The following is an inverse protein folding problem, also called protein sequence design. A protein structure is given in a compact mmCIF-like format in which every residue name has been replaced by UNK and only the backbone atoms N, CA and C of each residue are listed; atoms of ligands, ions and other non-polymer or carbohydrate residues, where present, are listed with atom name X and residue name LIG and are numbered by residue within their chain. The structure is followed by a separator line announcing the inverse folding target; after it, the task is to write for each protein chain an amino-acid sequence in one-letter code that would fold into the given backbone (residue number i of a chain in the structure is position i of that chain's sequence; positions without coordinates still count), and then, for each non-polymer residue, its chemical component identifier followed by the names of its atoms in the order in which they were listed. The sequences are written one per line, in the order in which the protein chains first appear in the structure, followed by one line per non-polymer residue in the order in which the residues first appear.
data_IF_505198092788
#
_entry.id   IF_505198092788
#
_cell.length_a   1.000
_cell.length_b   1.000
_cell.length_c   1.000
_cell.angle_alpha   90.00
_cell.angle_beta   90.00
_cell.angle_gamma   90.00
#
_symmetry.space_group_name_H-M   'P 1'
#
loop_
_entity.id
_entity.type
_entity.pdbx_description
1 polymer ?
#
# COMPACT_ATOMS: atom_id res chain seq x y z
N UNK A 1 49.81 -19.69 -21.87
CA UNK A 1 48.53 -19.01 -20.25
C UNK A 1 47.64 -18.25 -21.11
N UNK A 2 46.38 -18.76 -21.47
CA UNK A 2 45.33 -18.00 -22.18
C UNK A 2 44.77 -17.52 -20.79
N UNK A 3 44.40 -16.48 -20.80
CA UNK A 3 43.51 -15.71 -19.60
C UNK A 3 42.04 -15.84 -19.75
N UNK A 4 41.65 -16.79 -18.50
CA UNK A 4 40.37 -17.20 -18.45
C UNK A 4 39.59 -16.14 -17.80
N UNK A 5 39.57 -15.07 -18.24
CA UNK A 5 38.35 -13.94 -17.62
C UNK A 5 36.77 -14.98 -17.37
N UNK A 6 35.98 -14.80 -16.57
CA UNK A 6 34.69 -15.53 -16.02
C UNK A 6 34.30 -15.30 -16.87
N UNK A 7 33.32 -15.66 -17.82
CA UNK A 7 32.18 -15.18 -18.64
C UNK A 7 31.21 -15.71 -17.67
N UNK A 8 30.54 -14.10 -17.76
CA UNK A 8 29.29 -13.57 -16.94
C UNK A 8 28.19 -14.54 -16.99
N UNK A 9 28.02 -15.74 -16.28
CA UNK A 9 27.08 -16.53 -16.56
C UNK A 9 26.35 -16.51 -15.43
N UNK A 10 26.11 -15.79 -14.91
CA UNK A 10 25.41 -16.03 -13.65
C UNK A 10 24.56 -14.44 -12.99
N UNK A 11 24.59 -13.33 -13.45
CA UNK A 11 23.76 -12.29 -13.10
C UNK A 11 22.04 -12.46 -13.23
N UNK A 12 21.77 -13.02 -12.34
CA UNK A 12 20.20 -13.90 -12.04
C UNK A 12 19.35 -12.13 -12.37
N UNK A 13 18.69 -11.98 -12.82
CA UNK A 13 17.82 -10.84 -13.40
C UNK A 13 17.00 -10.32 -12.15
N UNK A 14 17.35 -9.47 -11.94
CA UNK A 14 16.83 -9.22 -10.94
C UNK A 14 15.20 -8.44 -10.94
N UNK A 15 14.26 -9.45 -9.98
CA UNK A 15 12.91 -9.07 -10.55
C UNK A 15 12.48 -7.85 -9.41
N UNK A 16 12.12 -7.13 -9.60
CA UNK A 16 11.51 -6.36 -8.72
C UNK A 16 10.17 -5.69 -8.97
N UNK A 17 9.72 -5.39 -7.61
CA UNK A 17 8.29 -4.93 -6.85
C UNK A 17 7.71 -3.34 -6.20
N UNK A 18 8.85 -2.47 -6.70
CA UNK A 18 8.73 -1.02 -5.70
C UNK A 18 7.90 -0.08 -5.46
N UNK A 19 6.27 -0.75 -6.19
CA UNK A 19 5.18 0.28 -5.84
C UNK A 19 3.92 -0.68 -5.55
N UNK A 20 3.32 -0.89 -4.26
CA UNK A 20 2.57 -2.39 -3.61
C UNK A 20 1.87 -1.52 -2.56
N UNK A 21 0.71 -1.53 -2.33
CA UNK A 21 -0.29 -0.88 -1.76
C UNK A 21 -0.47 -2.35 -0.35
N UNK A 22 -1.03 -1.91 0.32
CA UNK A 22 -1.58 -2.86 1.89
C UNK A 22 -3.21 -2.80 1.82
N UNK A 23 -4.10 -3.33 2.86
CA UNK A 23 -4.87 -2.62 3.43
C UNK A 23 -4.71 -1.60 4.01
N UNK A 24 -3.40 -1.25 4.48
CA UNK A 24 -3.46 0.19 5.28
C UNK A 24 -3.55 1.24 3.98
N UNK A 25 -4.03 1.47 3.12
CA UNK A 25 -4.19 2.11 1.92
C UNK A 25 -5.23 1.44 1.44
N UNK A 26 -4.98 1.29 -0.10
CA UNK A 26 -6.35 0.64 -1.09
C UNK A 26 -5.83 -0.73 -1.50
N UNK A 27 -4.90 -1.15 -0.87
CA UNK A 27 -4.35 -2.64 -1.39
C UNK A 27 -5.25 -3.19 -0.74
N UNK A 28 -5.54 -4.99 -0.90
CA UNK A 28 -6.39 -6.04 -0.88
C UNK A 28 -5.77 -6.56 0.78
N UNK A 29 -4.24 -7.04 0.57
CA UNK A 29 -3.84 -7.75 1.11
C UNK A 29 -2.79 -7.32 2.11
N UNK A 30 -2.51 -7.75 3.01
CA UNK A 30 -1.46 -7.52 3.91
C UNK A 30 -0.26 -7.62 3.51
N UNK A 31 0.88 -6.95 4.59
CA UNK A 31 2.37 -7.02 4.39
C UNK A 31 2.99 -8.27 3.74
N UNK A 32 2.22 -9.95 4.80
CA UNK A 32 2.63 -10.62 4.41
C UNK A 32 2.58 -11.48 3.54
N UNK A 33 1.44 -11.47 2.63
CA UNK A 33 0.65 -11.91 1.36
C UNK A 33 0.84 -11.42 0.23
N UNK A 34 1.16 -10.38 0.27
CA UNK A 34 2.27 -9.09 -0.55
C UNK A 34 3.82 -10.00 -0.45
N UNK A 35 4.10 -10.25 0.75
CA UNK A 35 5.91 -10.91 0.73
C UNK A 35 5.59 -12.30 0.25
N UNK A 36 4.37 -13.48 0.10
CA UNK A 36 4.30 -14.10 -0.22
C UNK A 36 4.19 -14.49 -1.71
N UNK A 37 3.37 -13.22 -2.25
CA UNK A 37 3.25 -13.49 -3.77
C UNK A 37 4.67 -12.77 -4.50
N UNK A 38 5.30 -11.72 -3.79
CA UNK A 38 6.67 -11.79 -4.14
C UNK A 38 7.72 -12.84 -4.21
N UNK A 39 7.64 -14.00 -3.18
CA UNK A 39 8.41 -14.75 -3.65
C UNK A 39 8.28 -15.75 -3.99
N UNK A 40 6.60 -16.17 -4.65
CA UNK A 40 6.36 -16.85 -5.43
C UNK A 40 7.18 -16.75 -6.51
N UNK A 41 6.81 -14.94 -7.19
CA UNK A 41 7.22 -14.47 -8.28
C UNK A 41 8.40 -14.38 -8.35
N UNK A 42 9.30 -14.83 -7.09
CA UNK A 42 10.98 -14.61 -7.43
C UNK A 42 11.23 -13.16 -7.66
N UNK A 43 10.57 -12.27 -6.84
CA UNK A 43 11.12 -10.56 -6.79
C UNK A 43 12.12 -10.75 -5.26
N UNK A 44 13.22 -9.90 -5.88
CA UNK A 44 14.76 -9.54 -4.91
C UNK A 44 14.35 -8.37 -4.36
N UNK A 45 13.95 -7.47 -5.23
CA UNK A 45 13.34 -6.28 -4.12
C UNK A 45 12.38 -5.90 -4.03
N UNK A 46 11.40 -5.60 -3.29
CA UNK A 46 10.15 -5.40 -2.42
C UNK A 46 9.87 -3.61 -2.10
N UNK A 47 8.85 -3.14 -1.97
CA UNK A 47 8.90 -2.11 -1.23
C UNK A 47 6.68 -2.14 -1.19
N UNK A 48 6.42 -1.68 0.23
CA UNK A 48 5.21 -1.43 0.37
C UNK A 48 5.07 0.25 0.57
N UNK A 49 4.71 0.97 -0.05
CA UNK A 49 4.37 2.39 -0.64
C UNK A 49 2.72 2.86 -0.57
N UNK A 50 2.33 2.33 0.63
CA UNK A 50 0.51 2.94 0.93
C UNK A 50 0.55 4.62 0.95
N UNK A 51 -0.66 4.64 0.32
CA UNK A 51 -0.89 6.22 -0.17
C UNK A 51 -0.73 7.38 1.51
N UNK A 52 -0.26 8.25 1.53
CA UNK A 52 0.13 9.20 2.86
C UNK A 52 0.07 8.61 3.88
N UNK A 53 0.66 7.32 4.33
CA UNK A 53 1.08 6.20 5.48
C UNK A 53 2.27 5.62 5.32
N UNK A 54 2.42 6.07 6.63
CA UNK A 54 4.06 4.81 6.69
C UNK A 54 3.25 4.09 8.25
N UNK A 55 2.09 3.87 8.29
CA UNK A 55 1.86 3.47 9.80
C UNK A 55 2.08 1.81 9.72
N UNK A 56 2.02 0.85 8.21
CA UNK A 56 2.86 0.15 7.97
C UNK A 56 4.12 -0.44 8.69
N UNK A 57 4.74 0.58 9.10
CA UNK A 57 5.97 0.51 9.65
C UNK A 57 6.00 1.25 11.06
N UNK A 58 4.96 1.77 11.54
CA UNK A 58 5.20 2.41 12.76
C UNK A 58 5.02 1.28 13.98
N UNK A 59 4.36 0.16 13.74
CA UNK A 59 4.53 -1.10 14.67
C UNK A 59 5.42 -2.07 14.15
N UNK A 60 6.93 -1.56 14.75
CA UNK A 60 7.70 -2.27 13.99
C UNK A 60 7.79 -3.85 14.16
N UNK A 61 8.49 -4.45 13.12
CA UNK A 61 8.60 -5.97 12.65
C UNK A 61 9.14 -6.76 13.79
N UNK A 62 9.24 -6.40 15.06
CA UNK A 62 8.86 -7.26 16.02
C UNK A 62 7.28 -7.86 16.06
N UNK A 63 6.25 -7.64 15.81
CA UNK A 63 4.90 -8.14 15.56
C UNK A 63 5.04 -9.20 14.32
N UNK A 64 6.37 -8.66 13.02
CA UNK A 64 6.03 -9.50 12.13
C UNK A 64 6.77 -11.26 11.91
N UNK A 65 7.82 -10.45 13.20
CA UNK A 65 8.47 -12.18 13.55
C UNK A 65 7.51 -13.01 14.42
N UNK A 66 6.34 -12.01 15.18
CA UNK A 66 5.84 -13.28 15.98
C UNK A 66 4.38 -13.44 15.38
N UNK A 67 4.12 -13.39 14.73
CA UNK A 67 2.93 -12.96 13.46
C UNK A 67 2.84 -15.24 12.43
N UNK A 68 2.30 -15.81 13.33
CA UNK A 68 2.03 -17.24 13.18
C UNK A 68 3.19 -18.10 13.06
N UNK A 69 3.24 -19.33 13.54
CA UNK A 69 3.80 -20.64 12.54
C UNK A 69 4.01 -20.88 11.56
N UNK A 70 3.10 -20.53 10.87
CA UNK A 70 3.32 -20.28 9.43
C UNK A 70 4.34 -19.45 8.55
N UNK A 71 5.28 -18.24 9.20
CA UNK A 71 5.98 -17.53 8.69
C UNK A 71 6.65 -17.30 9.55
N UNK A 72 8.00 -18.04 9.80
CA UNK A 72 9.41 -17.60 9.93
C UNK A 72 10.01 -16.88 9.02
N UNK A 73 10.07 -16.06 9.70
CA UNK A 73 11.22 -14.95 8.95
C UNK A 73 12.86 -15.73 9.14
N UNK A 74 13.31 -16.34 8.68
CA UNK A 74 14.59 -17.24 9.19
C UNK A 74 15.46 -16.37 9.49
N UNK A 75 16.12 -15.34 8.88
CA UNK A 75 17.12 -14.24 9.02
C UNK A 75 16.77 -13.05 8.65
N UNK A 76 16.08 -12.03 9.41
CA UNK A 76 15.93 -11.06 9.29
C UNK A 76 16.89 -10.33 9.87
N UNK A 77 17.23 -9.58 8.72
CA UNK A 77 18.72 -8.28 8.74
C UNK A 77 18.11 -6.85 8.26
N UNK A 78 18.31 -5.99 9.70
CA UNK A 78 17.78 -4.43 8.95
C UNK A 78 18.70 -3.85 8.33
N UNK A 79 18.50 -2.66 7.86
CA UNK A 79 19.48 -1.86 6.97
C UNK A 79 18.38 -0.40 7.14
N UNK A 80 19.36 0.99 6.65
CA UNK A 80 18.49 2.00 6.85
C UNK A 80 17.40 1.92 5.72
N UNK A 81 16.22 2.20 6.43
CA UNK A 81 14.40 2.24 5.25
C UNK A 81 15.06 0.42 4.68
N UNK A 82 14.84 -0.09 5.35
CA UNK A 82 14.39 -1.41 5.27
C UNK A 82 14.98 -2.64 5.86
N UNK A 83 14.61 -4.09 5.10
CA UNK A 83 15.21 -4.75 6.06
C UNK A 83 15.50 -6.25 4.61
N UNK A 84 16.71 -6.91 5.04
CA UNK A 84 17.13 -8.08 4.00
C UNK A 84 16.53 -9.48 4.81
N UNK A 85 15.81 -10.42 3.89
CA UNK A 85 15.31 -11.77 4.32
C UNK A 85 15.43 -12.82 3.48
N UNK A 86 15.12 -13.91 3.85
CA UNK A 86 14.90 -15.13 3.23
C UNK A 86 12.91 -15.52 3.11
N UNK A 87 12.39 -15.21 2.75
CA UNK A 87 10.83 -15.54 2.53
C UNK A 87 10.72 -17.37 2.43
N UNK A 88 10.04 -17.57 3.16
CA UNK A 88 9.72 -19.24 3.92
C UNK A 88 9.27 -20.12 2.55
N UNK A 89 8.29 -19.55 1.82
CA UNK A 89 8.07 -19.82 0.50
C UNK A 89 9.09 -20.08 -0.49
N UNK A 90 10.59 -19.57 -0.01
CA UNK A 90 11.31 -19.76 -1.67
C UNK A 90 12.90 -19.30 -0.22
N UNK A 91 13.14 -20.30 0.73
CA UNK A 91 14.68 -20.26 1.43
C UNK A 91 15.68 -19.56 0.83
N UNK A 92 15.79 -19.91 -0.22
CA UNK A 92 17.00 -19.86 -1.80
C UNK A 92 16.86 -18.24 -2.06
N UNK A 93 15.92 -17.73 -2.12
CA UNK A 93 15.65 -16.44 -2.12
C UNK A 93 16.01 -15.32 -1.26
N UNK A 94 17.18 -14.74 -1.64
CA UNK A 94 17.68 -13.04 -0.92
C UNK A 94 16.73 -11.73 -1.10
N UNK A 95 15.56 -11.40 -0.01
CA UNK A 95 14.84 -10.17 -0.27
C UNK A 95 14.94 -9.28 0.05
N UNK A 96 15.45 -7.97 -0.77
CA UNK A 96 14.93 -6.91 0.01
C UNK A 96 13.96 -6.05 0.30
N UNK A 97 13.67 -5.86 1.06
CA UNK A 97 12.57 -4.85 1.36
C UNK A 97 12.63 -3.21 2.29
N UNK A 98 12.26 -2.55 1.06
CA UNK A 98 12.18 -1.25 1.69
C UNK A 98 11.18 0.04 1.85
N UNK A 99 10.93 0.53 3.23
CA UNK A 99 10.25 1.11 4.09
C UNK A 99 10.00 1.96 2.70
N UNK A 100 8.96 2.14 2.06
CA UNK A 100 8.06 3.28 1.10
C UNK A 100 6.91 3.53 1.71
N UNK A 101 6.68 5.09 0.76
CA UNK A 101 5.20 5.43 0.99
C UNK A 101 4.65 6.15 -0.54
N UNK A 102 3.78 6.51 -0.73
CA UNK A 102 3.34 7.17 -2.05
C UNK A 102 2.35 8.33 -1.71
N UNK A 103 3.37 9.97 -2.12
CA UNK A 103 2.89 11.24 -1.34
C UNK A 103 1.52 11.39 -2.10
N UNK A 104 0.50 12.28 -2.01
CA UNK A 104 -0.66 12.75 -2.66
C UNK A 104 -0.01 13.79 -2.68
N UNK A 105 0.31 14.69 -3.94
CA UNK A 105 0.96 15.78 -4.07
C UNK A 105 -0.06 17.01 -4.66
N UNK A 106 -0.48 17.77 -4.65
CA UNK A 106 -1.25 18.79 -5.39
C UNK A 106 -0.58 20.20 -6.18
N UNK A 107 -0.71 19.83 -7.28
CA UNK A 107 0.18 20.75 -8.19
C UNK A 107 -0.14 22.30 -7.99
N UNK A 108 0.37 23.66 -7.46
CA UNK A 108 0.19 24.52 -7.03
C UNK A 108 -0.83 25.49 -7.98
N UNK A 109 -0.33 25.11 -9.35
CA UNK A 109 -0.77 25.81 -10.41
C UNK A 109 -2.15 25.21 -11.16
N UNK A 110 -2.44 23.60 -10.86
CA UNK A 110 -2.87 23.04 -11.66
C UNK A 110 -3.83 22.27 -9.86
N UNK A 111 -4.46 22.93 -9.34
CA UNK A 111 -5.28 21.73 -7.87
C UNK A 111 -6.06 21.17 -8.55
N UNK A 112 -6.49 20.82 -9.72
CA UNK A 112 -7.23 19.69 -10.41
C UNK A 112 -6.09 18.64 -10.31
N UNK A 113 -5.24 18.68 -10.77
CA UNK A 113 -4.25 17.75 -10.90
C UNK A 113 -3.60 17.66 -9.80
N UNK A 114 -3.60 15.90 -9.12
CA UNK A 114 -3.13 15.71 -8.02
C UNK A 114 -1.97 14.32 -8.99
N UNK A 115 -0.87 14.64 -8.42
CA UNK A 115 0.28 13.58 -8.81
C UNK A 115 0.88 12.82 -7.45
N UNK A 116 1.49 11.57 -7.68
CA UNK A 116 1.76 10.34 -6.81
C UNK A 116 3.04 10.57 -7.15
N UNK A 117 3.91 10.87 -5.71
CA UNK A 117 5.57 10.87 -5.67
C UNK A 117 5.90 9.63 -4.82
N UNK A 118 6.51 8.95 -5.03
CA UNK A 118 6.90 7.36 -4.63
C UNK A 118 8.35 8.05 -3.51
N UNK A 119 8.40 8.01 -2.51
CA UNK A 119 9.56 7.78 -1.41
C UNK A 119 9.85 6.36 -1.34
N UNK A 120 11.19 6.00 -1.26
CA UNK A 120 11.52 4.83 -0.71
C UNK A 120 12.99 4.74 -0.26
N UNK A 121 12.90 4.14 0.81
CA UNK A 121 13.77 3.52 1.63
C UNK A 121 13.74 4.88 2.78
N UNK A 122 12.64 4.97 3.11
CA UNK A 122 12.61 6.60 4.01
C UNK A 122 12.53 6.42 5.70
N UNK A 123 12.82 6.63 6.28
CA UNK A 123 13.21 6.03 7.76
C UNK A 123 11.66 6.43 8.21
N UNK A 124 11.14 5.74 9.30
CA UNK A 124 10.00 6.05 9.65
C UNK A 124 9.77 7.48 10.61
N UNK A 125 8.61 8.11 9.93
CA UNK A 125 8.66 9.11 10.15
C UNK A 125 9.12 9.53 11.55
N UNK A 126 9.63 11.29 11.99
CA UNK A 126 9.42 11.88 13.03
C UNK A 126 8.28 11.91 13.76
N UNK A 127 7.74 12.90 14.41
CA UNK A 127 6.56 13.14 15.05
C UNK A 127 6.48 14.47 14.51
N UNK A 128 6.72 15.25 14.10
CA UNK A 128 6.69 16.34 13.18
C UNK A 128 6.33 15.98 11.54
N UNK A 129 7.20 14.94 11.06
CA UNK A 129 6.35 14.23 9.73
C UNK A 129 5.12 13.51 9.54
N UNK A 130 5.45 12.51 10.74
CA UNK A 130 4.01 12.63 11.21
C UNK A 130 2.42 13.37 11.13
N UNK A 131 2.80 14.18 11.70
CA UNK A 131 2.00 15.36 11.35
C UNK A 131 1.26 16.38 10.03
N UNK A 132 2.58 16.15 9.55
CA UNK A 132 2.60 16.67 7.88
C UNK A 132 1.53 15.61 7.14
N UNK A 133 2.58 14.03 7.45
CA UNK A 133 1.21 13.00 6.66
C UNK A 133 0.00 12.82 7.25
N UNK A 134 -0.64 12.99 8.54
CA UNK A 134 -1.61 13.33 8.97
C UNK A 134 -2.61 14.53 8.54
N UNK A 135 -1.70 15.68 7.94
CA UNK A 135 -2.67 16.55 7.11
C UNK A 135 -2.78 16.13 6.20
N UNK A 136 -1.88 15.48 5.16
CA UNK A 136 -1.84 15.20 4.10
C UNK A 136 -3.12 14.27 3.49
N UNK A 137 -3.41 13.59 4.13
CA UNK A 137 -3.92 12.08 4.37
C UNK A 137 -5.64 12.52 4.85
N UNK A 138 -5.93 14.00 5.83
CA UNK A 138 -6.95 13.76 6.05
C UNK A 138 -7.18 14.84 4.74
N UNK A 139 -7.15 15.73 3.88
CA UNK A 139 -7.17 16.60 3.01
C UNK A 139 -7.67 15.39 1.76
N UNK A 140 -7.00 14.16 1.75
CA UNK A 140 -7.49 13.15 0.62
C UNK A 140 -8.79 12.23 1.32
N UNK A 141 -8.90 12.25 2.46
CA UNK A 141 -10.44 11.79 3.62
C UNK A 141 -11.54 13.05 2.98
N UNK A 142 -11.14 14.11 3.07
CA UNK A 142 -12.08 15.13 3.29
C UNK A 142 -12.30 15.30 1.44
N UNK A 143 -11.72 15.08 0.26
CA UNK A 143 -11.87 15.43 -1.02
C UNK A 143 -12.56 13.82 -1.34
N UNK A 144 -12.02 12.47 -0.81
CA UNK A 144 -12.91 11.46 -0.72
C UNK A 144 -14.61 11.59 -0.45
N UNK A 145 -14.71 12.45 1.26
CA UNK A 145 -16.20 12.80 1.55
C UNK A 145 -16.85 13.55 0.38
N UNK A 146 -16.97 14.60 -0.03
CA UNK A 146 -17.11 15.54 -0.93
C UNK A 146 -17.58 14.66 -2.65
N UNK A 147 -16.85 13.87 -2.78
CA UNK A 147 -16.89 13.05 -4.21
C UNK A 147 -18.22 11.97 -3.66
N UNK A 148 -18.07 11.37 -2.73
CA UNK A 148 -19.04 10.99 -2.23
C UNK A 148 -20.49 11.71 -1.88
N UNK A 149 -20.30 12.91 -1.62
CA UNK A 149 -21.62 13.35 -0.82
C UNK A 149 -22.09 14.13 -2.85
N UNK A 150 -21.51 14.41 -3.35
CA UNK A 150 -22.11 14.87 -5.01
C UNK A 150 -22.28 13.53 -5.74
N UNK A 151 -21.79 12.34 -5.64
CA UNK A 151 -22.62 11.13 -5.85
C UNK A 151 -23.94 11.01 -5.35
N UNK A 152 -24.26 11.22 -4.22
CA UNK A 152 -25.47 10.99 -3.29
C UNK A 152 -26.31 12.39 -3.98
N UNK A 153 -25.72 13.18 -3.91
CA UNK A 153 -26.59 14.81 -4.36
C UNK A 153 -27.18 14.28 -5.70
N UNK A 154 -26.60 13.94 -6.27
CA UNK A 154 -26.70 13.45 -8.05
C UNK A 154 -27.94 12.60 -8.89
N UNK A 155 -28.02 11.76 -7.65
CA UNK A 155 -28.88 10.13 -7.90
C UNK A 155 -29.90 10.64 -6.90
N UNK A 156 -31.49 9.57 -7.60
CA UNK A 156 -32.50 9.77 -7.71
C UNK A 156 -32.86 8.30 -6.35
N UNK A 157 -31.77 7.66 -5.77
CA UNK A 157 -32.14 6.82 -5.02
C UNK A 157 -31.54 5.71 -4.55
N UNK A 158 -29.88 5.41 -5.49
CA UNK A 158 -29.59 4.12 -5.75
C UNK A 158 -28.00 4.51 -4.83
N UNK A 159 -27.38 5.65 -4.38
CA UNK A 159 -26.18 6.15 -3.81
C UNK A 159 -26.51 6.38 -2.39
N UNK A 160 -27.57 6.23 -2.09
CA UNK A 160 -28.06 6.68 -0.81
C UNK A 160 -27.33 5.92 0.08
N UNK A 161 -26.66 4.78 0.24
CA UNK A 161 -26.01 4.16 1.04
C UNK A 161 -24.55 3.97 1.24
N UNK A 162 -24.04 4.53 0.70
CA UNK A 162 -22.32 5.14 0.69
C UNK A 162 -22.68 5.41 1.60
N UNK A 163 -22.03 5.31 3.15
CA UNK A 163 -21.63 5.47 4.67
C UNK A 163 -20.43 5.42 4.79
N UNK A 164 -19.32 6.99 4.30
CA UNK A 164 -18.36 7.30 5.32
C UNK A 164 -18.38 7.84 6.37
N UNK A 165 -17.48 7.17 7.45
CA UNK A 165 -17.36 7.46 8.88
C UNK A 165 -15.65 7.85 9.13
N UNK A 166 -15.53 8.57 9.58
CA UNK A 166 -13.99 9.35 10.29
C UNK A 166 -14.43 8.91 11.84
N UNK A 167 -13.09 7.94 12.40
CA UNK A 167 -13.66 7.59 13.76
C UNK A 167 -11.95 8.26 15.03
N UNK A 168 -10.74 8.97 13.87
CA UNK A 168 -9.93 9.07 14.65
C UNK A 168 -8.58 8.78 13.76
N UNK A 169 -7.24 8.35 14.50
CA UNK A 169 -5.86 8.05 13.79
C UNK A 169 -6.14 6.25 13.53
N UNK A 170 -6.62 6.40 12.40
CA UNK A 170 -7.14 5.09 12.12
C UNK A 170 -8.57 5.20 11.38
N UNK A 171 -8.78 5.45 10.21
CA UNK A 171 -9.93 5.36 9.47
C UNK A 171 -10.39 4.14 9.29
N UNK A 172 -11.55 3.96 9.48
CA UNK A 172 -12.68 2.67 9.30
C UNK A 172 -13.76 3.38 8.29
N UNK A 173 -13.53 3.10 7.29
CA UNK A 173 -14.42 3.44 6.15
C UNK A 173 -15.73 1.98 6.29
N UNK A 174 -16.49 2.29 7.30
CA UNK A 174 -17.52 1.06 7.08
C UNK A 174 -18.32 1.18 5.75
N UNK A 175 -17.70 1.51 4.70
CA UNK A 175 -18.49 0.91 3.34
C UNK A 175 -18.03 -0.85 3.65
N UNK A 176 -18.78 -1.76 3.16
CA UNK A 176 -18.65 -3.38 2.99
C UNK A 176 -17.15 -3.91 2.93
N UNK A 177 -16.46 -3.25 2.56
CA UNK A 177 -14.59 -3.36 2.77
C UNK A 177 -13.73 -2.98 3.30
N UNK A 178 -14.19 -3.25 4.70
CA UNK A 178 -12.96 -4.03 6.02
C UNK A 178 -12.61 -2.34 5.97
N UNK A 179 -11.60 -2.72 7.43
CA UNK A 179 -11.07 -1.44 7.78
C UNK A 179 -9.41 -0.94 7.30
N UNK A 180 -10.15 0.05 5.95
CA UNK A 180 -9.26 0.10 5.40
C UNK A 180 -8.30 1.50 6.25
N UNK A 181 -7.44 1.90 6.64
CA UNK A 181 -7.10 3.15 7.22
C UNK A 181 -6.64 4.68 6.32
N UNK A 182 -6.66 4.47 5.73
CA UNK A 182 -6.83 5.53 4.33
C UNK A 182 -7.32 5.49 3.12
N UNK A 183 -8.50 5.90 2.69
CA UNK A 183 -9.37 5.61 2.00
C UNK A 183 -9.47 6.57 0.73
N UNK A 184 -9.78 5.95 -0.57
CA UNK A 184 -9.16 6.36 -1.59
C UNK A 184 -10.69 6.40 -2.75
N UNK A 185 -10.45 7.20 -3.77
CA UNK A 185 -11.29 6.54 -4.74
C UNK A 185 -11.32 5.04 -5.39
N UNK A 186 -10.32 4.46 -4.95
CA UNK A 186 -11.10 2.73 -5.30
C UNK A 186 -11.85 2.22 -4.09
N UNK A 187 -12.18 2.94 -2.94
CA UNK A 187 -12.72 2.26 -1.91
C UNK A 187 -14.28 2.58 -2.34
N UNK A 188 -14.70 3.69 -3.04
CA UNK A 188 -15.63 4.02 -3.45
C UNK A 188 -16.21 3.64 -4.61
N UNK A 189 -15.37 2.70 -5.42
CA UNK A 189 -15.69 2.21 -6.78
C UNK A 189 -16.19 0.53 -6.36
N UNK A 190 -15.00 0.21 -5.10
CA UNK A 190 -15.30 -1.34 -5.14
C UNK A 190 -16.69 -1.62 -4.24
N UNK A 191 -17.03 -0.14 -3.37
CA UNK A 191 -18.47 0.05 -2.50
C UNK A 191 -19.63 0.03 -3.22
N UNK A 192 -19.34 0.75 -4.76
CA UNK A 192 -20.24 0.38 -5.89
C UNK A 192 -20.87 -0.91 -6.13
N UNK A 193 -19.57 -1.60 -6.63
CA UNK A 193 -19.38 -2.92 -6.88
C UNK A 193 -20.31 -4.03 -6.15
N UNK A 194 -19.53 -4.12 -5.00
CA UNK A 194 -20.40 -4.44 -3.81
C UNK A 194 -22.12 -4.44 -4.43
N UNK A 195 -22.38 -3.04 -4.18
CA UNK A 195 -23.92 -3.08 -3.97
C UNK A 195 -23.95 -3.40 -5.49
N UNK A 196 -23.98 -3.64 -6.49
CA UNK A 196 -24.42 -4.24 -7.35
C UNK A 196 -24.85 -2.89 -8.47
N UNK A 197 -24.40 -1.66 -8.18
CA UNK A 197 -24.44 -0.33 -8.69
C UNK A 197 -23.51 -0.35 -9.91
N UNK A 198 -22.12 -0.91 -10.23
CA UNK A 198 -21.42 -0.44 -11.69
C UNK A 198 -22.53 -1.37 -12.62
N UNK A 199 -23.08 -2.75 -12.08
CA UNK A 199 -24.09 -3.59 -13.16
C UNK A 199 -24.98 -3.19 -13.01
N UNK A 200 -25.86 -2.08 -12.38
CA UNK A 200 -26.63 -1.18 -12.80
C UNK A 200 -26.75 -0.37 -13.80
N UNK A 201 -25.36 0.48 -13.87
CA UNK A 201 -24.82 1.71 -14.47
C UNK A 201 -23.97 0.35 -15.78
N UNK A 202 -24.67 -0.39 -16.23
CA UNK A 202 -23.96 -1.58 -17.30
C UNK A 202 -23.03 -1.39 -17.61
N UNK A 203 -21.69 -1.22 -16.67
CA UNK A 203 -20.13 -2.05 -16.30
C UNK A 203 -20.18 -3.47 -15.69
N UNK A 204 -19.88 -4.19 -16.32
CA UNK A 204 -19.50 -5.29 -16.28
C UNK A 204 -18.57 -5.52 -15.45
N UNK A 205 -18.42 -5.75 -14.59
CA UNK A 205 -16.75 -6.35 -13.67
C UNK A 205 -15.76 -7.05 -14.50
#
# INVERSE_FOLDING_TARGET
MADSTPTSSDEATAKVALHNHTFHSDGSEGVKDLIRHAARDQVTYLAVTDHDSSQVWRKRFERLSRLSPSVTLTRLQPFPGGYLFYPEERPGLLMRMYFGIEFTVVVTNHPEESVHILGLGIDPPSPDHQIQLNRIAQARFERVKAVTEEINRRDDGIYRRIQLTWDGPGITVRSVIGPSMYPTRMHIAATMDQLGILHELGYEG
#
